data_IF_570368925036
#
_entry.id   IF_570368925036
#
_cell.length_a   1.000
_cell.length_b   1.000
_cell.length_c   1.000
_cell.angle_alpha   90.00
_cell.angle_beta   90.00
_cell.angle_gamma   90.00
#
_symmetry.space_group_name_H-M   'P 1'
#
loop_
_entity.id
_entity.type
_entity.pdbx_description
1 polymer ?
#
# COMPACT_ATOMS: atom_id res chain seq x y z
N UNK A 1 -12.00 3.31 -6.54
CA UNK A 1 -10.84 3.55 -7.15
C UNK A 1 -10.73 2.32 -7.99
N UNK A 2 -9.28 1.91 -9.31
CA UNK A 2 -9.24 0.99 -9.46
C UNK A 2 -8.13 -0.15 -9.13
N UNK A 3 -7.36 -1.13 -9.08
CA UNK A 3 -6.61 -2.14 -9.01
C UNK A 3 -5.42 -0.86 -9.16
N UNK A 4 -4.88 -0.50 -10.48
CA UNK A 4 -4.15 0.44 -11.55
C UNK A 4 -3.87 1.58 -10.43
N UNK A 5 -5.02 2.42 -10.19
CA UNK A 5 -5.19 3.49 -9.45
C UNK A 5 -4.52 3.22 -7.97
N UNK A 6 -4.57 2.63 -7.06
CA UNK A 6 -3.91 1.92 -6.06
C UNK A 6 -2.27 1.96 -6.41
N UNK A 7 -1.93 0.91 -7.16
CA UNK A 7 -0.81 0.89 -7.64
C UNK A 7 -0.12 2.20 -8.09
N UNK A 8 -0.48 2.99 -8.75
CA UNK A 8 0.30 3.88 -8.82
C UNK A 8 0.37 5.25 -7.49
N UNK A 9 -0.76 4.95 -6.76
CA UNK A 9 -0.89 5.98 -5.57
C UNK A 9 0.64 5.23 -4.94
N UNK A 10 0.08 4.01 -4.69
CA UNK A 10 1.56 3.30 -4.06
C UNK A 10 2.85 3.36 -4.34
N UNK A 11 3.31 3.01 -5.77
CA UNK A 11 4.11 3.95 -6.31
C UNK A 11 4.68 5.02 -6.13
N UNK A 12 3.67 6.18 -6.26
CA UNK A 12 4.18 7.37 -6.23
C UNK A 12 4.66 7.68 -4.77
N UNK A 13 4.06 7.01 -3.97
CA UNK A 13 3.97 7.49 -2.25
C UNK A 13 5.44 7.31 -1.68
N UNK A 14 5.34 6.02 -2.17
CA UNK A 14 6.83 5.29 -2.00
C UNK A 14 7.95 5.92 -2.63
N UNK A 15 8.37 6.43 -4.12
CA UNK A 15 9.21 7.30 -4.28
C UNK A 15 9.38 8.17 -3.56
N UNK A 16 7.93 9.16 -3.36
CA UNK A 16 8.05 11.02 -3.08
C UNK A 16 8.83 10.50 -0.84
N UNK A 17 8.68 9.29 -0.90
CA UNK A 17 9.31 9.25 0.54
C UNK A 17 10.20 8.28 0.68
N UNK A 18 10.98 8.17 -0.39
CA UNK A 18 12.12 7.21 -0.11
C UNK A 18 12.48 5.55 0.19
N UNK A 19 11.08 5.08 -0.08
CA UNK A 19 10.52 3.95 0.70
C UNK A 19 10.95 3.16 -0.39
N UNK A 20 11.73 2.06 -0.06
CA UNK A 20 11.41 0.31 -0.90
C UNK A 20 10.97 0.29 -2.16
N UNK A 21 10.86 0.23 -3.38
CA UNK A 21 10.01 -0.13 -4.17
C UNK A 21 10.70 -1.27 -4.86
N UNK A 22 9.65 -2.26 -5.69
CA UNK A 22 10.13 -2.89 -6.75
C UNK A 22 8.80 -3.74 -7.49
N UNK A 23 8.93 -2.95 -8.93
CA UNK A 23 7.60 -3.19 -9.55
C UNK A 23 7.73 -4.81 -10.22
N UNK A 24 8.49 -5.55 -10.11
CA UNK A 24 8.69 -6.86 -10.23
C UNK A 24 7.31 -7.73 -9.51
N UNK A 25 7.64 -7.37 -7.98
CA UNK A 25 6.96 -8.16 -7.60
C UNK A 25 6.18 -7.48 -6.09
N UNK A 26 5.12 -6.71 -6.99
CA UNK A 26 3.86 -6.40 -6.47
C UNK A 26 2.65 -7.42 -6.09
N UNK A 27 1.91 -7.43 -4.93
CA UNK A 27 0.55 -7.78 -4.88
C UNK A 27 -0.15 -6.74 -4.13
N UNK A 28 -1.47 -6.94 -4.72
CA UNK A 28 -2.49 -5.79 -4.74
C UNK A 28 -3.79 -6.66 -3.71
N UNK A 29 -3.61 -5.83 -2.49
CA UNK A 29 -5.26 -7.16 -2.32
C UNK A 29 -6.46 -5.98 -2.26
N UNK A 30 -8.00 -5.81 -2.43
CA UNK A 30 -8.97 -5.21 -1.61
C UNK A 30 -9.06 -5.97 -0.60
N UNK A 31 -9.70 -5.09 0.93
CA UNK A 31 -10.13 -4.82 2.07
C UNK A 31 -11.32 -4.03 2.01
N UNK A 32 -13.11 -4.82 2.04
CA UNK A 32 -13.89 -3.61 1.98
C UNK A 32 -14.12 -3.66 3.99
N UNK A 33 -13.45 -4.21 4.44
CA UNK A 33 -13.98 -4.33 5.87
C UNK A 33 -12.56 -3.75 7.04
N UNK A 34 -11.19 -3.16 6.51
CA UNK A 34 -10.34 -2.25 6.77
C UNK A 34 -10.77 -1.52 8.23
N UNK A 35 -10.39 -1.88 9.36
CA UNK A 35 -10.68 -0.90 10.67
C UNK A 35 -9.85 0.18 10.51
N UNK A 36 -10.40 1.13 10.37
CA UNK A 36 -10.03 2.94 9.67
C UNK A 36 -9.45 3.29 11.68
N UNK A 37 -8.62 4.39 11.54
CA UNK A 37 -8.52 4.78 13.52
C UNK A 37 -9.45 5.46 14.27
N UNK A 38 -10.81 5.56 13.10
CA UNK A 38 -11.93 6.38 14.07
C UNK A 38 -12.77 4.81 14.36
N UNK A 39 -12.65 3.91 14.20
CA UNK A 39 -13.37 2.55 13.85
C UNK A 39 -13.92 2.29 13.67
N UNK A 40 -14.47 3.06 12.08
CA UNK A 40 -15.23 2.84 11.20
C UNK A 40 -14.27 1.97 10.14
N UNK A 41 -14.88 0.86 9.16
CA UNK A 41 -14.59 0.00 8.26
C UNK A 41 -14.71 0.99 6.96
N UNK A 42 -13.50 1.16 6.78
CA UNK A 42 -13.69 1.60 5.35
C UNK A 42 -12.96 0.65 4.16
N UNK A 43 -13.42 1.11 2.74
CA UNK A 43 -12.89 -0.34 2.21
C UNK A 43 -11.32 0.42 1.28
N UNK A 44 -10.33 -0.46 1.52
CA UNK A 44 -9.06 -0.30 1.05
C UNK A 44 -8.48 -1.13 -0.26
N UNK A 45 -7.45 -0.40 -0.26
CA UNK A 45 -6.39 -1.23 -1.54
C UNK A 45 -5.02 -1.53 -0.46
N UNK A 46 -4.37 -2.79 -0.18
CA UNK A 46 -3.37 -2.74 0.23
C UNK A 46 -2.64 -3.53 -0.63
N UNK A 47 -0.99 -2.56 -1.16
CA UNK A 47 -0.11 -2.57 -1.91
C UNK A 47 1.12 -3.78 -1.36
N UNK A 48 0.87 -4.31 -1.44
CA UNK A 48 2.53 -5.07 -0.79
C UNK A 48 3.44 -4.93 -2.10
N UNK A 49 4.78 -4.65 -2.40
CA UNK A 49 5.76 -4.67 -3.21
C UNK A 49 7.23 -6.03 -1.74
N UNK A 50 7.56 -6.53 -2.59
CA UNK A 50 8.62 -7.59 -2.22
C UNK A 50 10.00 -6.75 -2.38
N UNK A 51 10.48 -5.93 -2.15
CA UNK A 51 12.08 -5.31 -2.31
C UNK A 51 12.79 -6.59 -1.75
N UNK A 52 12.86 -7.83 -2.76
CA UNK A 52 13.63 -9.11 -1.75
C UNK A 52 15.41 -8.31 -1.97
N UNK A 53 15.77 -7.31 -2.85
CA UNK A 53 17.08 -7.31 -3.04
C UNK A 53 17.41 -5.89 -1.72
N UNK A 54 16.51 -5.65 -1.03
CA UNK A 54 16.09 -4.63 -0.10
C UNK A 54 16.42 -5.82 1.39
N UNK A 55 15.79 -7.06 1.30
CA UNK A 55 15.70 -7.97 2.23
C UNK A 55 13.96 -7.58 3.18
N UNK A 56 13.28 -7.27 2.41
CA UNK A 56 11.83 -6.55 3.15
C UNK A 56 10.63 -6.51 2.29
N UNK A 57 9.37 -6.20 3.01
CA UNK A 57 8.15 -5.97 1.96
C UNK A 57 7.94 -4.38 2.44
N UNK A 58 7.64 -3.92 1.81
CA UNK A 58 6.34 -2.38 1.82
C UNK A 58 5.24 -2.91 1.78
N UNK A 59 4.64 -2.79 2.76
CA UNK A 59 2.59 -2.68 2.54
C UNK A 59 2.84 -1.53 2.69
N UNK A 60 1.58 -1.15 1.79
CA UNK A 60 0.65 0.54 1.50
C UNK A 60 -0.26 -0.04 1.38
N UNK A 61 -0.97 0.63 2.63
CA UNK A 61 -2.67 0.79 3.04
C UNK A 61 -3.55 1.90 2.15
N UNK A 62 -4.08 1.93 1.43
CA UNK A 62 -4.61 3.20 0.72
C UNK A 62 -6.50 2.92 0.93
N UNK A 63 -7.27 3.53 1.42
CA UNK A 63 -8.21 4.27 1.47
C UNK A 63 -9.15 4.51 -0.29
N UNK A 64 -10.16 3.28 -0.23
CA UNK A 64 -10.70 3.16 -1.91
C UNK A 64 -11.54 4.45 -2.24
N UNK A 65 -12.39 5.08 -1.41
CA UNK A 65 -12.96 6.12 -1.44
C UNK A 65 -12.13 7.82 -1.53
N UNK A 66 -11.42 8.07 -0.72
CA UNK A 66 -10.60 8.89 -0.52
C UNK A 66 -9.38 9.01 -1.50
N UNK A 67 -8.98 7.82 -1.57
CA UNK A 67 -7.74 7.87 -2.46
C UNK A 67 -6.20 8.48 -1.69
N UNK A 68 -6.64 8.36 -0.18
CA UNK A 68 -5.35 9.14 0.69
C UNK A 68 -4.91 7.65 1.41
N UNK A 69 -3.41 7.36 1.33
CA UNK A 69 -2.73 6.72 2.26
C UNK A 69 -2.38 6.74 3.24
N UNK A 70 -3.65 5.56 4.02
CA UNK A 70 -3.64 5.56 5.38
C UNK A 70 -2.04 5.03 6.24
N UNK A 71 -1.63 4.45 5.97
CA UNK A 71 -0.53 3.93 6.46
C UNK A 71 0.79 3.13 5.12
N UNK A 72 1.63 3.45 5.80
CA UNK A 72 2.97 2.76 5.07
C UNK A 72 4.10 2.32 5.60
N UNK A 73 4.25 0.79 6.08
CA UNK A 73 4.99 0.01 6.56
C UNK A 73 6.03 -1.13 5.94
N UNK A 74 7.41 -0.45 6.39
CA UNK A 74 8.34 -1.40 5.80
C UNK A 74 8.72 -2.35 7.15
N UNK A 75 8.56 -3.52 6.78
CA UNK A 75 8.98 -4.74 7.35
C UNK A 75 10.22 -5.16 6.72
N UNK A 76 11.27 -4.93 7.28
CA UNK A 76 12.75 -5.49 7.46
C UNK A 76 12.42 -6.69 8.76
N UNK A 77 12.95 -7.81 8.35
CA UNK A 77 13.41 -8.78 8.87
C UNK A 77 14.85 -9.32 9.54
#
# INVERSE_FOLDING_TARGET
MTKDDALRIAEKHAIENNLPWDDRCVDVVFDDEYPAENGEFVPTWMVRTNADRMGGNLDITIDATTKVVIEAIWCNR
#
